data_IF_499639864364
#
_entry.id   IF_499639864364
#
_cell.length_a   1.000
_cell.length_b   1.000
_cell.length_c   1.000
_cell.angle_alpha   90.00
_cell.angle_beta   90.00
_cell.angle_gamma   90.00
#
_symmetry.space_group_name_H-M   'P 1'
#
loop_
_entity.id
_entity.type
_entity.pdbx_description
1 polymer ?
#
# COMPACT_ATOMS: atom_id res chain seq x y z
N UNK A 1 1.99 -5.40 8.87
CA UNK A 1 2.65 -5.89 7.79
C UNK A 1 2.32 -6.07 6.57
N UNK A 2 1.50 -5.19 5.53
CA UNK A 2 0.38 -5.17 4.72
C UNK A 2 1.35 -4.68 3.07
N UNK A 3 2.13 -4.50 3.24
CA UNK A 3 2.69 -3.48 1.77
C UNK A 3 3.42 -5.00 1.05
N UNK A 4 3.56 -6.43 1.65
CA UNK A 4 4.69 -6.95 1.12
C UNK A 4 3.94 -8.87 1.11
N UNK A 5 2.30 -8.37 0.09
CA UNK A 5 2.04 -10.05 0.19
C UNK A 5 3.20 -10.27 -1.59
N UNK A 6 4.07 -11.03 -1.07
CA UNK A 6 4.76 -11.61 -1.82
C UNK A 6 3.91 -13.11 -1.55
N UNK A 7 3.41 -13.56 -3.13
CA UNK A 7 4.11 -13.97 -4.51
C UNK A 7 4.75 -12.51 -5.33
N UNK A 8 5.25 -12.08 -5.53
CA UNK A 8 5.69 -10.81 -6.95
C UNK A 8 5.82 -12.49 -7.73
N UNK A 9 4.87 -12.39 -8.55
CA UNK A 9 4.86 -13.74 -9.71
C UNK A 9 5.42 -12.73 -10.66
N UNK A 10 7.07 -13.41 -11.04
CA UNK A 10 7.75 -12.86 -12.42
C UNK A 10 8.08 -14.08 -12.92
N UNK A 11 7.38 -13.58 -14.17
CA UNK A 11 7.05 -14.61 -15.48
C UNK A 11 6.33 -15.79 -14.64
N UNK A 12 4.94 -15.79 -13.97
CA UNK A 12 4.54 -16.16 -13.63
C UNK A 12 5.08 -17.47 -12.53
N UNK A 13 6.35 -17.24 -11.89
CA UNK A 13 6.91 -18.34 -11.17
C UNK A 13 6.36 -17.01 -9.90
N UNK A 14 6.64 -17.52 -8.32
CA UNK A 14 6.72 -17.23 -7.12
C UNK A 14 8.05 -16.95 -7.13
N UNK A 15 8.56 -15.49 -6.71
CA UNK A 15 10.04 -15.20 -6.31
C UNK A 15 9.95 -15.52 -4.55
N UNK A 16 11.22 -16.51 -4.68
CA UNK A 16 11.50 -16.92 -3.20
C UNK A 16 12.62 -16.24 -2.74
N UNK A 17 12.46 -15.46 -2.27
CA UNK A 17 13.51 -14.22 -1.24
C UNK A 17 13.65 -14.38 0.00
N UNK A 18 13.05 -15.67 1.17
CA UNK A 18 12.97 -15.88 1.81
C UNK A 18 14.51 -17.45 2.17
N UNK A 19 14.50 -17.08 3.60
CA UNK A 19 16.02 -18.01 4.11
C UNK A 19 15.90 -19.54 3.02
N UNK A 20 16.96 -19.87 1.95
CA UNK A 20 17.23 -21.25 1.79
C UNK A 20 16.16 -21.42 0.44
N UNK A 21 15.75 -20.09 -0.35
CA UNK A 21 14.60 -19.98 -1.30
C UNK A 21 15.72 -19.78 -2.21
N UNK A 22 15.12 -20.20 -3.75
CA UNK A 22 16.06 -20.26 -4.76
C UNK A 22 16.76 -18.63 -4.97
N UNK A 23 16.04 -17.44 -4.85
CA UNK A 23 16.23 -16.32 -4.86
C UNK A 23 16.95 -15.81 -3.81
N UNK A 24 17.18 -16.22 -2.73
CA UNK A 24 17.39 -15.34 -1.50
C UNK A 24 18.78 -15.68 -1.34
N UNK A 25 19.97 -15.77 -2.05
CA UNK A 25 21.05 -15.79 -2.47
C UNK A 25 21.39 -14.20 -3.31
N UNK A 26 22.29 -13.09 -2.82
CA UNK A 26 22.04 -12.13 -4.08
C UNK A 26 23.10 -12.44 -5.36
N UNK A 27 21.98 -12.52 -5.76
CA UNK A 27 22.18 -12.78 -7.61
C UNK A 27 22.74 -10.95 -8.20
N UNK A 28 23.52 -11.42 -9.06
CA UNK A 28 24.17 -10.06 -9.43
C UNK A 28 22.78 -9.30 -9.43
N UNK A 29 22.79 -7.89 -9.17
CA UNK A 29 21.57 -6.38 -8.90
C UNK A 29 20.34 -7.06 -7.79
N UNK A 30 20.31 -8.06 -7.06
CA UNK A 30 19.49 -8.84 -6.20
C UNK A 30 19.45 -7.29 -4.94
N UNK A 31 18.41 -7.48 -4.33
CA UNK A 31 18.13 -6.46 -3.17
C UNK A 31 18.87 -7.23 -1.58
N UNK A 32 19.43 -6.51 -0.96
CA UNK A 32 20.15 -6.77 0.11
C UNK A 32 19.14 -7.34 1.14
N UNK A 33 17.60 -6.63 1.21
CA UNK A 33 17.04 -7.52 1.87
C UNK A 33 15.96 -8.42 1.51
N UNK A 34 16.01 -8.66 0.04
CA UNK A 34 15.25 -9.96 -0.39
C UNK A 34 13.81 -9.09 -0.90
N UNK A 35 13.54 -7.30 -0.60
CA UNK A 35 12.36 -7.20 -1.00
C UNK A 35 12.67 -6.41 -2.28
N UNK A 36 11.71 -6.21 -3.07
CA UNK A 36 11.38 -5.62 -4.55
C UNK A 36 10.22 -4.71 -4.42
N UNK A 37 10.42 -3.58 -5.40
CA UNK A 37 9.77 -2.95 -5.37
C UNK A 37 8.96 -3.07 -6.47
N UNK A 38 7.55 -3.51 -6.48
CA UNK A 38 6.62 -3.72 -7.59
C UNK A 38 5.39 -1.81 -7.79
N UNK A 39 5.17 -1.91 -6.70
CA UNK A 39 4.73 -0.56 -7.01
C UNK A 39 5.15 0.25 -8.12
N UNK A 40 4.29 0.33 -8.92
CA UNK A 40 4.24 1.57 -9.89
C UNK A 40 5.78 1.20 -11.01
N UNK A 41 5.63 -0.26 -11.10
CA UNK A 41 6.69 -0.80 -12.09
C UNK A 41 5.67 -2.07 -13.07
N UNK A 42 5.95 -1.68 -14.49
CA UNK A 42 5.35 -2.40 -15.62
C UNK A 42 6.13 -3.60 -15.59
N UNK A 43 5.44 -4.15 -15.65
CA UNK A 43 5.74 -6.02 -15.91
C UNK A 43 6.21 -6.62 -16.85
N UNK A 44 5.90 -5.72 -18.13
CA UNK A 44 6.23 -6.44 -19.50
C UNK A 44 7.65 -5.54 -19.75
N UNK A 45 7.98 -4.32 -19.17
CA UNK A 45 8.76 -3.75 -19.71
C UNK A 45 10.62 -4.86 -19.35
N UNK A 46 10.99 -5.27 -20.25
CA UNK A 46 12.04 -5.52 -20.78
C UNK A 46 13.73 -5.15 -20.57
N UNK A 47 14.24 -4.50 -19.61
CA UNK A 47 15.40 -3.91 -19.77
C UNK A 47 16.68 -4.93 -20.16
N UNK A 48 16.28 -6.22 -20.06
CA UNK A 48 17.71 -6.92 -20.28
C UNK A 48 18.08 -6.83 -21.94
N UNK A 49 17.03 -6.29 -22.86
CA UNK A 49 17.42 -6.63 -23.88
C UNK A 49 17.80 -5.54 -24.72
N UNK A 50 19.32 -5.39 -24.92
CA UNK A 50 20.20 -4.30 -25.75
C UNK A 50 19.65 -4.09 -27.10
N UNK A 51 18.56 -4.86 -27.51
CA UNK A 51 18.36 -4.40 -29.19
C UNK A 51 17.24 -4.18 -29.49
N UNK A 52 16.41 -4.20 -28.44
CA UNK A 52 14.92 -3.55 -28.00
C UNK A 52 14.13 -3.30 -26.63
N UNK A 53 14.82 -1.90 -26.09
CA UNK A 53 14.21 -1.14 -25.13
C UNK A 53 12.90 -0.69 -25.96
N UNK A 54 12.14 -1.82 -24.91
CA UNK A 54 10.48 -1.45 -25.52
C UNK A 54 10.07 -0.65 -24.00
N UNK A 55 10.03 0.61 -24.52
CA UNK A 55 9.43 1.57 -23.70
C UNK A 55 8.22 0.95 -23.62
N UNK A 56 7.37 1.69 -22.25
CA UNK A 56 5.59 1.56 -21.94
C UNK A 56 5.83 3.09 -21.47
N UNK A 57 4.67 3.44 -21.57
CA UNK A 57 3.89 4.68 -21.21
C UNK A 57 3.76 4.54 -19.70
N UNK A 58 4.59 5.57 -19.25
CA UNK A 58 4.24 5.20 -17.45
C UNK A 58 3.74 7.21 -17.24
N UNK A 59 2.05 5.97 -16.93
CA UNK A 59 1.05 7.45 -15.94
C UNK A 59 1.90 7.75 -14.85
N UNK A 60 2.02 9.19 -14.67
CA UNK A 60 2.74 9.73 -12.96
C UNK A 60 1.07 9.82 -12.24
N UNK A 61 1.26 8.97 -11.04
CA UNK A 61 -0.34 9.82 -10.72
C UNK A 61 -0.05 10.38 -9.86
N UNK A 62 -0.05 11.77 -9.53
CA UNK A 62 -0.26 12.41 -8.70
C UNK A 62 -0.99 12.83 -7.52
N UNK A 63 -2.41 11.86 -7.48
CA UNK A 63 -3.08 11.85 -6.69
C UNK A 63 -3.90 10.94 -7.04
N UNK A 64 -4.78 9.82 -6.10
CA UNK A 64 -5.08 8.57 -6.25
C UNK A 64 -7.12 8.58 -5.20
N UNK A 65 -7.57 7.83 -5.29
CA UNK A 65 -8.56 7.95 -4.15
C UNK A 65 -8.25 7.32 -3.21
N UNK A 66 -7.59 6.47 -2.68
CA UNK A 66 -7.05 6.05 -1.48
C UNK A 66 -6.24 7.15 -0.75
N UNK A 67 -5.44 8.05 -1.14
CA UNK A 67 -5.41 8.96 -0.82
C UNK A 67 -6.67 10.11 -0.35
N UNK A 68 -7.21 10.51 -0.87
CA UNK A 68 -8.78 11.00 -0.92
C UNK A 68 -9.30 10.67 0.58
N UNK A 69 -9.91 9.03 0.70
CA UNK A 69 -10.07 8.75 2.20
C UNK A 69 -9.02 8.79 2.83
N UNK A 70 -7.99 8.51 2.97
CA UNK A 70 -6.82 8.55 4.36
C UNK A 70 -7.01 10.52 4.64
N UNK A 71 -7.04 11.47 3.95
CA UNK A 71 -7.10 12.60 3.96
C UNK A 71 -8.36 12.95 4.59
N UNK A 72 -9.88 12.56 4.20
CA UNK A 72 -10.87 12.71 4.47
C UNK A 72 -11.10 11.89 6.02
N UNK A 73 -10.50 10.83 6.10
CA UNK A 73 -10.50 10.33 7.82
C UNK A 73 -9.28 10.90 8.23
N UNK A 74 -8.47 11.49 8.21
CA UNK A 74 -7.49 12.26 9.25
C UNK A 74 -8.43 13.97 9.54
N UNK A 75 -9.37 13.95 8.41
CA UNK A 75 -9.76 15.44 8.78
C UNK A 75 -11.18 15.39 9.58
N UNK A 76 -11.89 14.48 9.32
CA UNK A 76 -12.98 14.39 10.37
C UNK A 76 -12.79 13.56 11.34
N UNK A 77 -11.33 12.83 12.07
CA UNK A 77 -11.30 12.43 13.09
C UNK A 77 -10.76 13.72 14.03
N UNK A 78 -9.87 14.87 13.52
CA UNK A 78 -9.49 15.89 14.03
C UNK A 78 -10.68 16.75 14.46
N UNK A 79 -11.51 16.85 13.52
CA UNK A 79 -12.64 17.38 13.46
C UNK A 79 -13.48 17.41 14.40
N UNK A 80 -13.95 16.07 14.62
CA UNK A 80 -15.19 15.65 15.50
C UNK A 80 -14.43 15.27 16.28
N UNK A 81 -13.21 14.74 16.69
CA UNK A 81 -12.48 13.84 18.05
C UNK A 81 -12.61 12.49 18.45
N UNK A 82 -13.27 11.83 17.54
CA UNK A 82 -13.12 10.21 17.23
C UNK A 82 -13.37 10.05 15.98
N UNK A 83 -13.02 8.65 15.95
CA UNK A 83 -12.85 7.74 15.27
C UNK A 83 -14.49 7.37 14.34
N UNK A 84 -15.17 6.76 15.01
CA UNK A 84 -16.86 6.99 14.46
C UNK A 84 -17.83 8.00 14.58
N UNK A 85 -17.11 9.34 14.89
CA UNK A 85 -18.15 10.14 15.29
C UNK A 85 -18.67 10.30 13.73
N UNK A 86 -19.71 10.95 13.14
CA UNK A 86 -20.35 11.73 12.22
C UNK A 86 -20.92 12.92 12.28
N UNK A 87 -21.20 13.79 11.53
CA UNK A 87 -22.53 14.82 11.16
C UNK A 87 -23.33 14.77 10.07
N UNK A 88 -24.35 16.19 9.84
CA UNK A 88 -24.96 15.95 8.84
C UNK A 88 -24.15 16.06 7.57
N UNK A 89 -23.08 17.09 7.87
CA UNK A 89 -21.89 17.30 6.80
C UNK A 89 -21.19 16.36 6.57
N UNK A 90 -20.60 15.70 7.18
CA UNK A 90 -20.03 14.69 7.42
C UNK A 90 -20.32 13.36 7.73
N UNK A 91 -21.00 12.77 6.83
CA UNK A 91 -22.22 11.44 7.08
C UNK A 91 -21.01 9.83 7.05
N UNK A 92 -19.82 9.88 6.36
CA UNK A 92 -19.06 8.65 6.91
C UNK A 92 -18.05 8.92 7.69
N UNK A 93 -18.01 8.34 8.73
CA UNK A 93 -17.13 8.40 9.75
C UNK A 93 -15.49 8.27 9.48
N UNK A 94 -14.44 8.49 10.62
CA UNK A 94 -13.53 8.24 10.02
C UNK A 94 -12.73 6.86 9.81
N UNK A 95 -13.33 6.18 10.51
CA UNK A 95 -13.13 4.43 10.60
C UNK A 95 -13.53 3.82 9.30
N UNK A 96 -14.62 3.94 8.92
CA UNK A 96 -15.28 3.89 7.36
C UNK A 96 -14.61 4.42 6.62
N UNK A 97 -13.67 4.77 6.54
CA UNK A 97 -13.10 5.62 5.28
C UNK A 97 -11.86 5.30 4.79
N UNK A 98 -11.12 4.62 6.17
CA UNK A 98 -9.73 3.66 6.28
C UNK A 98 -10.49 2.14 6.14
N UNK A 99 -11.75 1.80 6.70
CA UNK A 99 -12.28 0.46 6.15
C UNK A 99 -12.18 -0.01 4.67
N UNK A 100 -12.65 1.63 3.89
CA UNK A 100 -12.99 1.17 2.59
C UNK A 100 -11.38 0.88 1.28
N UNK A 101 -10.50 1.27 2.02
CA UNK A 101 -9.06 1.11 1.31
C UNK A 101 -8.54 -0.15 2.18
N UNK A 102 -9.18 -0.34 3.25
CA UNK A 102 -8.63 -1.82 3.97
C UNK A 102 -9.46 -3.11 2.72
N UNK A 103 -10.34 -3.23 2.78
CA UNK A 103 -11.76 -3.65 2.15
C UNK A 103 -11.31 -4.09 0.74
N UNK A 104 -11.13 -2.93 -0.05
CA UNK A 104 -10.09 -3.02 -1.17
C UNK A 104 -9.12 -3.49 -0.89
N UNK A 105 -8.40 -3.40 -0.42
CA UNK A 105 -6.98 -4.30 -0.37
C UNK A 105 -7.12 -6.03 0.45
N UNK A 106 -8.27 -6.70 0.84
CA UNK A 106 -8.70 -7.47 1.08
C UNK A 106 -8.27 -7.42 2.58
N UNK A 107 -8.30 -6.55 3.03
CA UNK A 107 -7.73 -6.45 4.78
C UNK A 107 -8.63 -6.43 5.61
N UNK A 108 -9.06 -7.54 7.04
CA UNK A 108 -9.77 -7.33 7.59
C UNK A 108 -10.29 -5.70 8.05
N UNK A 109 -11.48 -4.87 8.48
CA UNK A 109 -11.40 -3.50 8.99
C UNK A 109 -11.17 -3.45 10.53
N UNK A 110 -10.78 -2.09 10.90
CA UNK A 110 -10.21 -2.11 12.22
C UNK A 110 -11.18 -2.50 13.36
N UNK A 111 -10.57 -2.92 14.76
CA UNK A 111 -11.24 -3.18 15.30
C UNK A 111 -12.02 -2.06 16.06
N UNK A 112 -13.51 -2.17 16.22
CA UNK A 112 -14.39 -1.54 17.07
C UNK A 112 -14.36 -0.73 18.23
N UNK A 113 -13.47 -1.77 18.90
CA UNK A 113 -13.16 -1.03 19.89
C UNK A 113 -11.81 -0.33 20.62
N UNK A 114 -11.30 0.37 19.43
CA UNK A 114 -9.99 0.75 19.56
C UNK A 114 -10.58 2.48 20.72
N UNK A 115 -9.63 2.78 21.31
CA UNK A 115 -9.58 3.79 21.78
C UNK A 115 -9.07 4.46 20.66
N UNK A 116 -8.99 6.53 20.72
CA UNK A 116 -9.07 6.95 19.70
C UNK A 116 -7.50 7.16 19.05
N UNK A 117 -6.58 7.07 20.64
CA UNK A 117 -4.81 6.90 20.52
C UNK A 117 -4.56 6.28 20.03
N UNK A 118 -5.43 4.82 20.22
CA UNK A 118 -4.98 3.52 19.25
C UNK A 118 -5.46 3.72 18.06
N UNK A 119 -6.71 3.86 17.64
CA UNK A 119 -6.93 4.14 15.91
C UNK A 119 -6.01 4.95 15.78
N UNK A 120 -5.55 6.28 16.01
CA UNK A 120 -4.82 6.98 15.46
C UNK A 120 -3.89 6.59 15.23
N UNK A 121 -3.42 6.11 16.26
CA UNK A 121 -1.41 5.19 15.58
C UNK A 121 -1.99 4.11 14.59
N UNK A 122 -2.73 3.27 14.51
CA UNK A 122 -3.06 2.58 13.70
C UNK A 122 -3.07 3.19 12.21
N UNK A 123 -4.34 4.30 12.31
CA UNK A 123 -4.12 5.09 11.04
C UNK A 123 -3.01 5.55 10.17
N UNK A 124 -1.74 6.31 11.33
CA UNK A 124 -0.52 6.59 10.73
C UNK A 124 0.03 5.56 9.93
N UNK A 125 -0.12 3.97 10.75
CA UNK A 125 0.37 2.99 10.01
C UNK A 125 0.22 2.74 9.20
N UNK A 126 -1.43 2.89 8.77
CA UNK A 126 -1.99 2.43 7.89
C UNK A 126 -1.93 3.42 6.40
N UNK A 127 -1.86 4.78 6.44
CA UNK A 127 -1.54 5.87 5.72
C UNK A 127 0.10 5.50 5.29
N UNK A 128 0.98 5.34 6.22
CA UNK A 128 2.06 5.08 5.54
C UNK A 128 2.67 4.11 4.59
N UNK A 129 1.93 2.69 5.19
CA UNK A 129 1.60 1.56 4.36
C UNK A 129 1.40 1.86 2.73
N UNK A 130 0.18 2.14 2.78
CA UNK A 130 -0.95 2.99 1.82
C UNK A 130 0.00 3.28 0.51
N UNK A 131 0.64 4.72 1.17
CA UNK A 131 1.29 5.78 0.48
C UNK A 131 2.31 5.37 0.12
N UNK A 132 2.75 4.04 0.58
CA UNK A 132 4.24 4.00 0.44
C UNK A 132 5.04 4.06 -0.82
N UNK A 133 6.05 4.82 -1.09
CA UNK A 133 6.69 5.04 -2.46
C UNK A 133 6.16 6.16 -3.42
N UNK A 134 5.05 6.84 -2.83
CA UNK A 134 4.20 7.73 -3.48
C UNK A 134 4.68 8.90 -2.77
N UNK A 135 5.32 9.87 -3.71
CA UNK A 135 5.59 11.17 -3.17
C UNK A 135 6.83 12.07 -2.77
#
# INVERSE_FOLDING_TARGET
MYGLQLPTIYKKAKLQTYYGGVNAEPLVGATPTGYYLKKLLHGDVDLTSKTKLQGDYHTWVTYRLGEFYLNYAEAVFKYLGSATATSADLPMSADEAVDKIRQRAGMPDFPTSLSNEEWWSKYQNERMVELAFEG
#
